data_IF_287701065998
#
_entry.id   IF_287701065998
#
_cell.length_a   1.000
_cell.length_b   1.000
_cell.length_c   1.000
_cell.angle_alpha   90.00
_cell.angle_beta   90.00
_cell.angle_gamma   90.00
#
_symmetry.space_group_name_H-M   'P 1'
#
loop_
_entity.id
_entity.type
_entity.pdbx_description
1 polymer ?
#
# COMPACT_ATOMS: atom_id res chain seq x y z
N UNK A 1 -8.49 -16.57 -21.41
CA UNK A 1 -7.66 -16.26 -20.53
C UNK A 1 -6.71 -16.87 -19.41
N UNK A 2 -6.34 -16.61 -18.60
CA UNK A 2 -5.15 -17.47 -17.94
C UNK A 2 -5.58 -16.84 -16.26
N UNK A 3 -6.15 -17.67 -15.39
CA UNK A 3 -6.10 -17.16 -14.06
C UNK A 3 -5.08 -17.63 -13.03
N UNK A 4 -4.05 -17.12 -12.48
CA UNK A 4 -2.91 -17.41 -11.82
C UNK A 4 -3.39 -17.16 -10.29
N UNK A 5 -3.55 -18.17 -9.19
CA UNK A 5 -3.41 -18.16 -7.83
C UNK A 5 -2.17 -18.18 -7.18
N UNK A 6 -1.88 -17.12 -6.47
CA UNK A 6 -0.83 -17.08 -5.41
C UNK A 6 -0.30 -15.63 -5.40
N UNK A 7 0.99 -15.47 -5.41
CA UNK A 7 1.82 -14.21 -5.32
C UNK A 7 2.61 -13.88 -6.49
N UNK A 8 3.60 -12.59 -6.69
CA UNK A 8 3.74 -12.46 -7.41
C UNK A 8 5.12 -13.51 -7.97
N UNK A 9 5.13 -14.15 -7.45
CA UNK A 9 6.20 -15.30 -7.42
C UNK A 9 5.66 -16.52 -8.93
N UNK A 10 4.72 -16.61 -8.14
CA UNK A 10 3.42 -17.45 -8.92
C UNK A 10 3.31 -16.98 -10.31
N UNK A 11 3.09 -15.42 -10.77
CA UNK A 11 3.27 -14.83 -12.15
C UNK A 11 4.64 -15.43 -12.65
N UNK A 12 5.75 -14.85 -11.81
CA UNK A 12 7.27 -15.09 -12.16
C UNK A 12 7.35 -15.81 -13.28
N UNK A 13 7.20 -17.57 -12.65
CA UNK A 13 7.40 -18.77 -12.54
C UNK A 13 6.87 -19.38 -14.02
N UNK A 14 5.46 -18.68 -14.18
CA UNK A 14 4.20 -19.09 -14.93
C UNK A 14 5.08 -17.82 -16.41
N UNK A 15 5.59 -16.78 -15.98
CA UNK A 15 5.70 -16.18 -17.37
C UNK A 15 7.16 -16.57 -17.76
N UNK A 16 8.15 -17.01 -16.52
CA UNK A 16 9.31 -17.95 -17.35
C UNK A 16 9.13 -19.22 -18.01
N UNK A 17 8.43 -20.00 -17.37
CA UNK A 17 8.13 -21.55 -18.32
C UNK A 17 6.95 -20.91 -19.52
N UNK A 18 6.66 -20.10 -19.67
CA UNK A 18 6.04 -19.50 -21.12
C UNK A 18 6.43 -18.35 -21.98
N UNK A 19 7.88 -18.12 -21.68
CA UNK A 19 8.45 -17.03 -22.07
C UNK A 19 7.64 -15.94 -22.32
N UNK A 20 6.60 -15.28 -21.29
CA UNK A 20 6.09 -14.49 -21.76
C UNK A 20 6.54 -13.23 -21.07
N UNK A 21 6.33 -12.16 -21.32
CA UNK A 21 6.78 -10.59 -21.18
C UNK A 21 5.86 -10.05 -21.57
N UNK A 22 5.35 -9.44 -20.60
CA UNK A 22 3.69 -8.38 -19.93
C UNK A 22 4.34 -7.14 -20.06
N UNK A 23 3.97 -6.25 -21.22
CA UNK A 23 4.48 -5.14 -21.25
C UNK A 23 3.90 -4.61 -20.45
N UNK A 24 2.32 -4.48 -19.80
CA UNK A 24 1.74 -3.73 -18.98
C UNK A 24 1.45 -4.32 -18.23
N UNK A 25 1.32 -3.89 -16.56
CA UNK A 25 0.66 -4.61 -15.51
C UNK A 25 -0.27 -3.40 -14.69
N UNK A 26 -1.49 -3.94 -14.91
CA UNK A 26 -2.78 -2.68 -14.06
C UNK A 26 -3.27 -3.98 -12.39
N UNK A 27 -2.96 -2.83 -11.78
CA UNK A 27 -3.39 -3.57 -9.98
C UNK A 27 -4.06 -2.54 -9.71
N UNK A 28 -5.28 -2.78 -8.83
CA UNK A 28 -6.84 -1.86 -8.63
C UNK A 28 -6.59 -2.50 -6.85
N UNK A 29 -6.48 -2.02 -6.12
CA UNK A 29 -6.50 -2.74 -4.68
C UNK A 29 -5.78 -2.99 -4.10
N UNK A 30 -4.90 -2.90 -4.15
CA UNK A 30 -3.63 -4.05 -3.85
C UNK A 30 -1.89 -3.22 -3.21
N UNK A 31 -2.14 -2.13 -3.90
CA UNK A 31 -0.81 -1.62 -3.80
C UNK A 31 -0.35 -1.35 -1.81
N UNK A 32 -1.60 -1.01 -1.42
CA UNK A 32 -1.70 -0.34 0.34
C UNK A 32 -1.97 -1.45 1.23
N UNK A 33 -2.09 -2.71 0.59
CA UNK A 33 -2.07 -4.15 1.37
C UNK A 33 -1.04 -4.52 1.32
N UNK A 34 -0.33 -4.65 0.62
CA UNK A 34 1.48 -5.64 -0.08
C UNK A 34 2.29 -4.34 1.73
N UNK A 35 2.85 -5.51 2.47
CA UNK A 35 3.37 -5.61 3.49
C UNK A 35 4.96 -5.09 2.84
N UNK A 36 5.39 -5.51 2.00
CA UNK A 36 7.05 -5.14 1.82
C UNK A 36 6.91 -5.00 0.07
N UNK A 37 6.71 -3.84 0.29
CA UNK A 37 6.69 -2.92 -1.36
C UNK A 37 7.88 -3.19 -1.92
N UNK A 38 9.40 -2.82 -1.40
CA UNK A 38 10.47 -2.96 -2.27
C UNK A 38 10.76 -4.46 -2.99
N UNK A 39 10.35 -6.16 -1.99
CA UNK A 39 10.45 -7.06 -2.51
C UNK A 39 9.45 -7.16 -3.57
N UNK A 40 8.31 -6.39 -3.28
CA UNK A 40 7.04 -6.66 -4.12
C UNK A 40 7.64 -6.13 -5.73
N UNK A 41 7.83 -4.64 -5.80
CA UNK A 41 8.49 -4.30 -6.77
C UNK A 41 10.04 -5.22 -7.50
N UNK A 42 10.94 -5.14 -6.86
CA UNK A 42 11.74 -6.39 -7.14
C UNK A 42 11.77 -7.63 -7.77
N UNK A 43 10.43 -7.75 -7.73
CA UNK A 43 9.69 -9.27 -8.14
C UNK A 43 9.13 -9.29 -9.02
N UNK A 44 7.92 -8.24 -9.43
CA UNK A 44 7.53 -7.94 -10.80
C UNK A 44 8.82 -6.87 -11.46
N UNK A 45 9.39 -6.54 -11.60
CA UNK A 45 10.74 -6.05 -12.36
C UNK A 45 11.59 -7.12 -12.74
N UNK A 46 12.12 -8.16 -11.79
CA UNK A 46 12.63 -9.38 -12.30
C UNK A 46 11.84 -9.92 -13.36
N UNK A 47 10.04 -10.08 -13.49
CA UNK A 47 10.05 -10.53 -14.84
C UNK A 47 9.92 -9.85 -16.03
N UNK A 48 9.98 -8.07 -15.99
CA UNK A 48 10.91 -7.49 -17.26
C UNK A 48 10.90 -6.40 -16.70
N UNK A 49 11.94 -5.65 -17.16
CA UNK A 49 12.08 -4.44 -16.33
C UNK A 49 11.92 -3.33 -17.23
N UNK A 50 11.46 -3.58 -18.08
CA UNK A 50 10.66 -2.70 -19.97
C UNK A 50 8.97 -2.49 -18.95
N UNK A 51 8.25 -3.85 -18.36
CA UNK A 51 6.78 -3.67 -18.46
C UNK A 51 6.53 -1.92 -17.45
N UNK A 52 5.55 -1.61 -17.82
CA UNK A 52 5.30 -0.51 -17.39
C UNK A 52 4.08 -1.48 -16.32
N UNK A 53 3.65 -0.12 -15.19
CA UNK A 53 2.92 -0.62 -13.92
C UNK A 53 1.84 0.43 -13.81
N UNK A 54 0.50 0.11 -13.97
CA UNK A 54 -0.26 0.99 -13.29
C UNK A 54 -0.94 0.33 -12.18
N UNK A 55 -0.92 1.26 -11.18
CA UNK A 55 -2.04 0.89 -9.33
C UNK A 55 -2.84 2.09 -9.39
N UNK A 56 -3.81 1.74 -8.99
CA UNK A 56 -4.42 2.38 -8.43
C UNK A 56 -4.88 2.25 -6.98
N UNK A 57 -4.98 2.87 -5.95
CA UNK A 57 -5.08 2.80 -4.47
C UNK A 57 -6.04 4.01 -4.12
N UNK A 58 -7.20 3.41 -3.04
CA UNK A 58 -7.95 4.68 -2.28
C UNK A 58 -7.22 5.49 -1.19
N UNK A 59 -5.97 4.76 -0.91
CA UNK A 59 -5.49 5.11 0.18
C UNK A 59 -3.96 6.42 -0.17
N UNK A 60 -4.78 7.07 -0.65
CA UNK A 60 -4.37 8.78 -0.90
C UNK A 60 -4.28 9.40 0.27
N UNK A 61 -2.65 10.09 0.29
CA UNK A 61 -2.50 10.78 1.83
C UNK A 61 -2.65 12.23 1.29
N UNK A 62 -3.54 12.87 0.29
CA UNK A 62 -3.98 14.13 -0.29
C UNK A 62 -5.49 14.54 0.38
N UNK A 63 -6.42 13.33 0.01
CA UNK A 63 -8.01 13.98 -0.04
C UNK A 63 -7.63 13.70 1.76
N UNK A 64 -8.47 14.56 2.67
CA UNK A 64 -8.64 14.55 4.09
C UNK A 64 -9.61 13.89 4.77
N UNK A 65 -10.94 13.75 3.33
CA UNK A 65 -11.85 13.19 4.09
C UNK A 65 -11.84 11.52 3.46
N UNK A 66 -11.27 11.30 2.78
CA UNK A 66 -10.58 10.04 2.80
C UNK A 66 -9.85 9.52 3.53
N UNK A 67 -8.39 10.39 3.65
CA UNK A 67 -7.99 10.19 5.09
C UNK A 67 -8.48 9.91 6.56
N UNK A 68 -9.47 10.61 6.80
CA UNK A 68 -10.03 10.36 8.11
C UNK A 68 -10.51 9.07 8.06
N UNK A 69 -12.11 8.93 7.07
CA UNK A 69 -12.18 7.41 7.02
C UNK A 69 -11.47 6.26 6.90
N UNK A 70 -10.54 6.34 6.26
CA UNK A 70 -9.36 4.99 6.70
C UNK A 70 -8.58 4.96 8.24
N UNK A 71 -8.42 6.48 8.62
CA UNK A 71 -7.82 6.77 9.86
C UNK A 71 -8.89 6.10 11.00
N UNK A 72 -10.36 6.04 10.96
CA UNK A 72 -11.37 5.21 11.58
C UNK A 72 -11.17 3.63 11.52
N UNK A 73 -11.09 3.52 10.09
CA UNK A 73 -10.82 1.80 10.35
C UNK A 73 -10.16 1.36 10.72
N UNK A 74 -8.30 2.00 10.44
CA UNK A 74 -7.60 1.47 11.10
C UNK A 74 -7.28 1.36 12.56
N UNK A 75 -8.36 2.78 13.11
CA UNK A 75 -8.43 2.36 14.65
C UNK A 75 -8.89 1.41 15.17
N UNK A 76 -9.92 1.09 14.73
CA UNK A 76 -10.70 -0.14 14.50
C UNK A 76 -10.32 -1.05 14.90
N UNK A 77 -9.03 -1.83 13.57
CA UNK A 77 -8.46 -2.93 13.58
C UNK A 77 -7.06 -3.20 14.22
N UNK A 78 -7.21 -1.83 14.91
CA UNK A 78 -5.47 -1.80 15.66
C UNK A 78 -5.91 -2.61 17.10
N UNK A 79 -6.95 -2.39 17.35
CA UNK A 79 -7.62 -2.37 18.40
C UNK A 79 -7.57 -4.60 19.14
N UNK A 80 -7.86 -5.10 17.82
CA UNK A 80 -7.54 -6.67 17.61
C UNK A 80 -6.03 -6.52 17.15
N UNK A 81 -5.04 -5.86 16.51
CA UNK A 81 -4.04 -6.40 16.10
C UNK A 81 -2.85 -5.83 17.50
N UNK A 82 -3.34 -4.93 18.21
CA UNK A 82 -2.72 -5.09 19.45
C UNK A 82 -2.50 -5.52 20.42
N UNK A 83 -3.77 -6.48 20.43
CA UNK A 83 -4.10 -7.45 21.09
C UNK A 83 -3.09 -8.47 20.72
N UNK A 84 -3.45 -8.96 19.39
CA UNK A 84 -2.28 -9.88 18.91
C UNK A 84 -0.94 -10.07 19.38
N UNK A 85 -0.61 -8.95 18.87
CA UNK A 85 1.21 -8.29 19.12
C UNK A 85 1.51 -8.49 20.74
N UNK A 86 0.55 -7.90 21.64
CA UNK A 86 0.78 -7.84 22.96
C UNK A 86 0.81 -9.44 23.62
N UNK A 87 -0.01 -10.34 22.88
CA UNK A 87 0.08 -11.66 23.24
C UNK A 87 1.19 -12.39 23.28
N UNK A 88 1.38 -12.07 21.65
CA UNK A 88 2.74 -12.76 20.92
C UNK A 88 3.71 -12.25 22.39
N UNK A 89 3.79 -10.94 22.48
CA UNK A 89 5.28 -10.64 22.99
C UNK A 89 5.21 -11.61 24.47
N UNK A 90 3.83 -11.48 25.13
CA UNK A 90 3.85 -12.04 26.60
C UNK A 90 4.38 -13.27 26.30
N UNK A 91 3.92 -14.18 25.37
CA UNK A 91 4.47 -15.60 24.91
C UNK A 91 5.90 -15.92 24.93
N UNK A 92 6.54 -14.96 24.18
CA UNK A 92 7.85 -15.45 23.64
C UNK A 92 8.91 -14.45 24.33
N UNK A 93 8.81 -13.10 25.14
CA UNK A 93 9.55 -13.04 26.02
C UNK A 93 8.89 -12.48 27.73
N UNK A 94 8.55 -13.30 28.19
CA UNK A 94 8.28 -13.53 29.67
C UNK A 94 8.61 -12.84 30.50
N UNK A 95 10.27 -12.76 30.28
CA UNK A 95 11.17 -11.63 31.31
C UNK A 95 10.89 -10.63 31.17
N UNK A 96 9.87 -9.76 30.00
CA UNK A 96 9.60 -8.78 29.80
C UNK A 96 8.55 -8.19 30.88
N UNK A 97 8.44 -7.29 31.89
CA UNK A 97 7.08 -6.61 32.66
C UNK A 97 6.34 -6.85 31.94
N UNK A 98 4.76 -7.10 32.57
CA UNK A 98 3.59 -5.95 31.84
C UNK A 98 3.90 -4.91 31.20
N UNK A 99 4.41 -3.77 31.74
CA UNK A 99 4.49 -2.65 31.23
C UNK A 99 5.13 -2.41 30.06
N UNK A 100 6.48 -3.38 30.38
CA UNK A 100 7.23 -3.11 29.01
C UNK A 100 7.05 -4.23 27.94
N UNK A 101 5.79 -4.93 27.81
CA UNK A 101 5.34 -5.80 27.00
C UNK A 101 4.21 -4.89 26.41
N UNK A 102 3.38 -4.16 27.05
CA UNK A 102 2.40 -3.49 26.18
C UNK A 102 3.39 -2.44 25.01
N UNK A 103 4.23 -1.43 26.01
CA UNK A 103 5.17 -0.45 25.30
C UNK A 103 5.70 -1.26 23.98
N UNK A 104 6.26 -2.67 24.00
CA UNK A 104 6.64 -3.22 23.07
C UNK A 104 5.60 -3.39 22.13
N UNK A 105 4.48 -3.86 22.33
CA UNK A 105 3.01 -4.21 21.46
C UNK A 105 2.88 -2.58 20.79
N UNK A 106 2.63 -1.56 21.39
CA UNK A 106 2.63 -0.36 20.76
C UNK A 106 3.65 -0.11 19.87
N UNK A 107 5.03 0.02 20.25
CA UNK A 107 6.22 0.06 19.24
C UNK A 107 6.24 -0.60 18.05
N UNK A 108 5.48 -1.92 18.12
CA UNK A 108 5.80 -2.99 16.97
C UNK A 108 4.70 -2.88 15.97
N UNK A 109 3.57 -1.94 16.38
CA UNK A 109 2.79 -1.46 15.04
C UNK A 109 3.02 -1.60 13.89
N UNK A 110 2.20 -2.30 13.11
CA UNK A 110 3.02 -2.40 11.53
C UNK A 110 3.38 -3.42 10.55
N UNK A 111 4.37 -4.45 12.02
CA UNK A 111 4.75 -5.25 11.97
C UNK A 111 4.65 -6.97 12.28
N UNK A 112 4.98 -7.80 11.77
CA UNK A 112 4.41 -9.40 11.36
C UNK A 112 5.27 -10.03 12.39
N UNK A 113 4.74 -10.95 12.86
CA UNK A 113 5.29 -11.58 14.07
C UNK A 113 6.74 -12.15 14.45
N UNK A 114 7.42 -12.37 12.86
CA UNK A 114 8.74 -12.60 12.83
C UNK A 114 9.76 -11.29 12.80
N UNK A 115 9.05 -10.15 12.54
CA UNK A 115 9.38 -8.70 12.64
C UNK A 115 9.36 -8.22 14.07
N UNK A 116 8.24 -8.41 14.38
CA UNK A 116 8.12 -7.99 16.38
C UNK A 116 9.12 -8.88 16.96
N UNK A 117 9.28 -10.04 17.26
CA UNK A 117 10.30 -10.83 17.70
C UNK A 117 11.47 -10.55 17.30
N UNK A 118 11.74 -9.50 16.22
CA UNK A 118 13.37 -8.92 15.94
C UNK A 118 12.87 -7.97 16.63
N UNK A 119 12.71 -6.58 15.94
CA UNK A 119 12.25 -5.73 16.67
C UNK A 119 12.18 -5.43 18.76
N UNK A 120 11.67 -6.66 19.53
CA UNK A 120 11.83 -6.66 20.67
C UNK A 120 13.23 -6.96 21.17
N UNK A 121 13.99 -8.18 20.15
CA UNK A 121 14.94 -9.49 20.76
C UNK A 121 16.08 -7.74 20.49
N UNK A 122 15.77 -7.12 19.71
CA UNK A 122 16.92 -6.07 19.06
C UNK A 122 17.33 -4.30 19.89
N UNK A 123 15.52 -4.23 20.35
CA UNK A 123 15.44 -3.01 21.03
C UNK A 123 15.04 -2.15 19.78
N UNK A 124 14.45 -2.80 18.41
CA UNK A 124 14.82 -1.25 17.04
C UNK A 124 13.96 -1.66 16.94
N UNK A 125 13.07 -0.36 16.47
CA UNK A 125 11.21 -0.40 16.33
C UNK A 125 10.97 0.74 15.27
N UNK A 126 10.35 0.50 14.34
CA UNK A 126 9.77 1.37 12.71
C UNK A 126 9.48 2.65 13.24
N UNK A 127 10.07 3.86 12.59
CA UNK A 127 9.18 4.59 12.68
C UNK A 127 7.87 4.75 11.31
N UNK A 128 6.66 4.59 11.70
CA UNK A 128 5.73 4.64 11.13
C UNK A 128 5.39 6.00 10.40
N UNK A 129 5.26 5.91 8.90
CA UNK A 129 4.68 7.23 7.97
C UNK A 129 3.74 7.86 8.40
N UNK A 130 2.75 7.06 8.73
CA UNK A 130 1.48 8.22 9.07
C UNK A 130 1.33 7.27 10.56
N UNK A 131 0.84 7.70 11.84
CA UNK A 131 0.49 7.23 13.27
C UNK A 131 -0.47 5.97 13.24
N UNK A 132 -1.12 5.87 12.09
CA UNK A 132 -2.81 4.93 12.08
C UNK A 132 -2.67 4.02 11.47
N UNK A 133 -1.07 4.05 10.59
CA UNK A 133 -0.90 2.78 9.69
C UNK A 133 -0.85 1.57 10.78
N UNK A 134 -1.52 0.53 10.72
CA UNK A 134 -1.33 -1.13 11.12
C UNK A 134 -1.73 -2.26 9.88
N UNK A 135 -0.81 -3.10 10.28
CA UNK A 135 -1.15 -4.61 9.66
C UNK A 135 -1.45 -5.35 10.66
N UNK A 136 -2.41 -6.59 10.07
CA UNK A 136 -2.47 -7.60 10.57
C UNK A 136 -0.56 -8.18 10.86
N UNK A 137 -0.52 -8.64 12.28
CA UNK A 137 0.45 -8.98 12.46
C UNK A 137 0.99 -10.69 12.28
N UNK A 138 0.02 -11.64 11.45
CA UNK A 138 0.19 -13.02 11.06
C UNK A 138 0.25 -13.26 9.78
N UNK A 139 0.34 -11.94 9.15
CA UNK A 139 0.36 -12.25 7.35
C UNK A 139 1.19 -10.78 7.32
N UNK A 140 1.09 -9.84 7.60
CA UNK A 140 1.51 -8.63 7.10
C UNK A 140 0.68 -7.61 6.24
N UNK A 141 -0.55 -7.77 5.95
CA UNK A 141 -1.89 -7.40 5.27
C UNK A 141 -2.12 -6.22 5.72
N UNK A 142 -1.51 -5.20 5.15
CA UNK A 142 -1.80 -3.26 5.82
C UNK A 142 -3.47 -3.37 6.02
N UNK A 143 -3.64 -2.67 6.50
CA UNK A 143 -5.18 -1.74 6.59
C UNK A 143 -5.04 -0.40 5.86
N UNK A 144 -5.27 -0.53 4.35
CA UNK A 144 -5.47 0.57 3.58
C UNK A 144 -4.39 1.58 3.68
N UNK A 145 -2.87 0.91 3.77
CA UNK A 145 -1.52 1.99 3.87
C UNK A 145 -1.37 3.00 3.49
N UNK A 146 -1.56 4.82 4.13
CA UNK A 146 -1.64 5.47 3.54
C UNK A 146 0.15 5.61 3.68
N UNK A 147 0.57 5.85 2.64
CA UNK A 147 2.02 6.23 2.10
C UNK A 147 2.04 7.60 1.88
N UNK A 148 3.63 8.00 1.75
CA UNK A 148 3.69 10.06 1.23
C UNK A 148 3.85 9.19 -0.05
N UNK A 149 3.76 10.27 -1.47
CA UNK A 149 4.32 9.68 -2.75
C UNK A 149 6.02 9.48 -2.74
N UNK A 150 6.97 10.26 -2.31
CA UNK A 150 8.21 10.13 -2.21
C UNK A 150 8.91 8.70 -1.54
N UNK A 151 7.91 8.03 -0.42
CA UNK A 151 8.23 6.34 -0.27
C UNK A 151 8.08 5.54 -1.59
N UNK A 152 6.91 5.69 -2.52
CA UNK A 152 6.97 5.10 -3.53
C UNK A 152 7.93 5.13 -4.99
N UNK A 153 8.14 6.37 -5.03
CA UNK A 153 9.17 7.11 -5.67
C UNK A 153 10.93 6.75 -4.92
N UNK A 154 11.15 6.52 -3.69
CA UNK A 154 12.35 6.17 -3.42
C UNK A 154 12.48 4.32 -3.23
N UNK A 155 11.02 3.69 -3.32
CA UNK A 155 11.43 2.21 -3.49
C UNK A 155 11.78 1.57 -5.09
N UNK A 156 10.85 2.69 -5.92
CA UNK A 156 10.87 2.51 -7.40
C UNK A 156 12.18 3.06 -7.67
N UNK A 157 12.84 3.83 -7.43
CA UNK A 157 14.13 4.39 -7.73
C UNK A 157 15.67 3.44 -8.00
N UNK A 158 15.91 2.49 -7.48
CA UNK A 158 16.71 1.51 -7.48
C UNK A 158 16.55 0.59 -8.45
N UNK A 159 15.16 0.49 -9.02
CA UNK A 159 15.38 -0.13 -10.09
C UNK A 159 15.22 0.17 -11.51
N UNK A 160 15.31 1.94 -11.44
CA UNK A 160 15.23 2.85 -12.46
C UNK A 160 13.69 2.58 -13.31
N UNK A 161 13.24 2.57 -12.07
CA UNK A 161 11.78 3.24 -12.06
C UNK A 161 11.11 4.71 -12.15
N UNK A 162 10.65 5.63 -12.96
CA UNK A 162 10.08 6.68 -12.27
C UNK A 162 8.35 6.78 -11.90
N UNK A 163 8.27 7.41 -11.24
CA UNK A 163 6.70 7.17 -10.19
C UNK A 163 6.05 8.72 -10.95
N UNK A 164 5.18 8.26 -11.50
CA UNK A 164 3.72 9.59 -11.89
C UNK A 164 2.99 9.34 -11.65
N UNK A 165 1.48 10.26 -10.58
CA UNK A 165 0.73 10.65 -9.94
C UNK A 165 -0.32 10.86 -10.76
N UNK A 166 -1.16 10.13 -10.76
CA UNK A 166 -3.03 10.91 -11.45
C UNK A 166 -3.69 10.92 -10.82
N UNK A 167 -4.49 11.48 -10.70
CA UNK A 167 -5.65 11.89 -10.30
C UNK A 167 -6.55 11.03 -10.85
N UNK A 168 -7.40 10.27 -9.61
CA UNK A 168 -8.52 9.45 -9.78
C UNK A 168 -9.68 10.62 -9.68
N UNK A 169 -10.97 9.83 -10.35
CA UNK A 169 -12.21 10.69 -10.34
C UNK A 169 -13.40 9.61 -9.97
N UNK A 170 -14.29 10.49 -9.72
CA UNK A 170 -15.87 10.22 -9.04
C UNK A 170 -16.59 9.36 -10.49
N UNK A 171 -16.84 7.93 -10.06
CA UNK A 171 -17.94 7.18 -11.56
C UNK A 171 -19.01 8.13 -11.15
N UNK A 172 -19.04 8.33 -12.66
CA UNK A 172 -20.65 9.27 -13.24
C UNK A 172 -21.57 7.65 -13.54
N UNK A 173 -21.60 7.00 -13.84
CA UNK A 173 -23.00 6.00 -14.01
C UNK A 173 -23.25 5.50 -12.86
N UNK A 174 -24.31 6.40 -12.71
CA UNK A 174 -24.89 6.23 -11.28
C UNK A 174 -26.78 5.99 -11.63
N UNK A 175 -27.31 5.51 -10.90
CA UNK A 175 -28.75 5.37 -11.04
C UNK A 175 -29.59 6.96 -10.46
N UNK A 176 -29.15 7.33 -9.64
CA UNK A 176 -29.48 8.89 -9.61
C UNK A 176 -28.93 9.87 -10.14
N UNK A 177 -29.73 10.55 -10.57
CA UNK A 177 -29.39 11.79 -11.95
C UNK A 177 -28.25 13.16 -10.99
N UNK A 178 -29.16 13.39 -9.45
CA UNK A 178 -28.33 14.52 -8.94
C UNK A 178 -27.02 14.23 -8.29
N UNK A 179 -27.03 12.53 -7.76
CA UNK A 179 -25.42 12.24 -7.40
C UNK A 179 -24.74 12.16 -8.83
N UNK A 180 -24.75 11.69 -10.38
CA UNK A 180 -24.31 12.09 -11.16
C UNK A 180 -23.85 13.38 -11.71
N UNK A 181 -24.84 14.23 -11.52
CA UNK A 181 -24.27 16.09 -11.52
C UNK A 181 -23.70 16.14 -10.47
N UNK A 182 -23.70 15.97 -9.38
CA UNK A 182 -22.22 16.14 -8.02
C UNK A 182 -21.31 15.76 -8.27
N UNK A 183 -21.26 14.42 -9.34
CA UNK A 183 -19.81 13.74 -9.50
C UNK A 183 -18.84 14.32 -10.66
N UNK A 184 -20.05 14.76 -11.56
CA UNK A 184 -19.54 15.79 -13.30
C UNK A 184 -19.18 17.02 -12.26
N UNK A 185 -19.10 17.48 -11.50
CA UNK A 185 -19.27 19.18 -10.81
C UNK A 185 -17.67 18.82 -10.05
N UNK A 186 -17.90 17.76 -9.60
CA UNK A 186 -16.61 17.49 -8.70
C UNK A 186 -15.13 17.05 -9.76
N UNK A 187 -15.86 16.10 -11.07
CA UNK A 187 -14.62 15.57 -11.50
C UNK A 187 -14.24 16.73 -12.52
N UNK A 188 -15.17 18.08 -12.74
CA UNK A 188 -14.57 19.23 -13.44
C UNK A 188 -13.76 19.95 -12.76
N UNK A 189 -13.87 19.83 -11.59
CA UNK A 189 -12.99 21.00 -10.43
C UNK A 189 -11.57 19.89 -10.08
N UNK A 190 -11.79 18.39 -10.17
CA UNK A 190 -10.58 17.42 -10.15
C UNK A 190 -9.41 17.84 -11.43
N UNK A 191 -10.27 17.74 -12.17
CA UNK A 191 -9.60 17.72 -13.50
C UNK A 191 -8.58 19.51 -13.68
N UNK A 192 -9.49 20.76 -13.63
CA UNK A 192 -9.31 21.97 -13.81
C UNK A 192 -7.98 22.92 -12.81
N UNK A 193 -8.30 21.90 -11.76
CA UNK A 193 -7.06 22.90 -10.08
C UNK A 193 -5.44 22.06 -10.40
N UNK A 194 -5.51 21.48 -11.42
CA UNK A 194 -4.49 21.05 -11.28
C UNK A 194 -3.84 20.16 -10.12
N UNK A 195 -2.91 20.64 -9.08
CA UNK A 195 -2.39 19.73 -8.08
C UNK A 195 -3.49 19.81 -7.01
N UNK A 196 -4.38 21.43 -6.73
CA UNK A 196 -5.24 21.16 -5.90
C UNK A 196 -6.17 20.16 -5.74
N UNK A 197 -6.96 19.78 -6.86
CA UNK A 197 -7.43 18.60 -7.40
C UNK A 197 -6.86 17.15 -6.87
N UNK A 198 -6.29 17.18 -6.59
CA UNK A 198 -5.66 15.71 -5.74
C UNK A 198 -6.44 15.43 -3.85
N UNK A 199 -7.03 16.84 -3.75
CA UNK A 199 -7.77 17.22 -1.91
C UNK A 199 -9.25 16.91 -2.39
N UNK A 200 -9.19 16.48 -3.90
CA UNK A 200 -10.83 15.91 -4.06
C UNK A 200 -10.75 14.70 -5.13
N UNK A 201 -9.55 14.46 -5.30
CA UNK A 201 -9.58 13.08 -5.98
C UNK A 201 -10.14 11.87 -5.33
N UNK A 202 -10.85 10.66 -5.38
CA UNK A 202 -11.34 9.68 -4.49
C UNK A 202 -10.43 8.89 -4.18
N UNK A 203 -9.20 8.78 -5.32
CA UNK A 203 -8.33 7.44 -5.53
C UNK A 203 -7.08 8.34 -6.22
N UNK A 204 -6.10 7.58 -6.15
CA UNK A 204 -4.75 8.49 -6.96
C UNK A 204 -4.02 6.82 -8.03
N UNK A 205 -3.59 7.16 -9.18
CA UNK A 205 -3.30 6.09 -9.48
C UNK A 205 -1.32 6.26 -9.94
N UNK A 206 -0.98 5.30 -9.83
CA UNK A 206 0.63 5.56 -9.70
C UNK A 206 1.11 4.64 -10.75
N UNK A 207 1.74 5.40 -11.85
CA UNK A 207 2.07 5.30 -13.05
C UNK A 207 3.86 4.90 -12.90
N UNK A 208 3.99 3.89 -12.84
CA UNK A 208 5.58 3.46 -12.82
C UNK A 208 6.20 3.05 -14.14
N UNK A 209 6.88 3.69 -14.96
CA UNK A 209 7.82 3.42 -15.83
C UNK A 209 9.24 3.21 -15.88
N UNK A 210 9.95 2.45 -16.58
CA UNK A 210 11.50 2.11 -16.46
C UNK A 210 11.72 3.75 -17.45
N UNK A 211 13.03 4.21 -16.54
CA UNK A 211 13.63 5.27 -17.27
C UNK A 211 14.78 4.98 -18.12
N UNK A 212 15.23 3.46 -18.67
CA UNK A 212 15.56 3.07 -19.58
C UNK A 212 14.55 3.05 -21.14
N UNK A 213 14.50 4.63 -21.55
CA UNK A 213 14.55 4.58 -22.94
C UNK A 213 15.18 3.88 -23.71
N UNK A 214 15.50 2.48 -24.20
CA UNK A 214 16.44 2.02 -25.18
C UNK A 214 17.09 2.23 -25.39
N UNK A 215 18.36 2.16 -24.79
CA UNK A 215 19.93 2.10 -25.49
C UNK A 215 20.06 0.73 -26.01
#
# INVERSE_FOLDING_TARGET
DIILHGDSDTLADWCSANKAKPQLLIATDLIEHVYDLSAFFANLIAIDNKMQMLFTTASTPFNPYVKRRLHRLMTTWEKEYYALRLHYIQLHFPALSPAEAKEAARKTRGLTFPHIHKAVKTGSYPLLKDAFNTCDPRNGNWTERILPIETYRSLAKPFGYQVRIGKGFYNTDRSNPISTLICLGINGLIRISGKAGFLLAPFITLHLQSDNKGR
#
